data_IF_329140531656
#
_entry.id   IF_329140531656
#
_cell.length_a   1.000
_cell.length_b   1.000
_cell.length_c   1.000
_cell.angle_alpha   90.00
_cell.angle_beta   90.00
_cell.angle_gamma   90.00
#
_symmetry.space_group_name_H-M   'P 1'
#
loop_
_entity.id
_entity.type
_entity.pdbx_description
1 polymer ?
#
# COMPACT_ATOMS: atom_id res chain seq x y z
N UNK A 1 -10.28 -30.38 24.56
CA UNK A 1 -10.66 -30.07 22.99
C UNK A 1 -10.44 -28.72 22.98
N UNK A 2 -8.81 -28.27 22.91
CA UNK A 2 -7.87 -27.17 22.87
C UNK A 2 -7.82 -26.55 21.78
N UNK A 3 -8.93 -25.49 21.04
CA UNK A 3 -8.77 -24.92 19.58
C UNK A 3 -8.28 -23.77 19.90
N UNK A 4 -6.65 -24.00 20.07
CA UNK A 4 -5.63 -22.73 19.74
C UNK A 4 -5.90 -21.80 18.48
N UNK A 5 -6.90 -20.64 19.16
CA UNK A 5 -7.69 -19.76 18.35
C UNK A 5 -7.21 -18.28 17.84
N UNK A 6 -5.13 -18.86 18.11
CA UNK A 6 -4.60 -17.60 18.11
C UNK A 6 -3.76 -16.91 16.74
N UNK A 7 -4.09 -17.49 15.96
CA UNK A 7 -3.70 -17.56 14.67
C UNK A 7 -3.96 -17.46 13.12
N UNK A 8 -5.60 -17.38 13.08
CA UNK A 8 -6.41 -17.43 12.15
C UNK A 8 -7.28 -16.36 11.10
N UNK A 9 -7.14 -15.02 12.26
CA UNK A 9 -7.79 -13.68 11.36
C UNK A 9 -6.48 -12.95 11.18
N UNK A 10 -5.60 -13.12 11.38
CA UNK A 10 -4.19 -12.28 10.97
C UNK A 10 -3.83 -11.84 9.53
N UNK A 11 -4.78 -12.75 8.91
CA UNK A 11 -4.38 -12.61 7.24
C UNK A 11 -5.78 -12.44 6.05
N UNK A 12 -6.67 -11.68 6.68
CA UNK A 12 -7.72 -11.56 6.12
C UNK A 12 -7.75 -9.81 5.59
N UNK A 13 -8.02 -9.62 4.74
CA UNK A 13 -8.04 -7.93 3.87
C UNK A 13 -9.82 -7.74 4.61
N UNK A 14 -9.29 -6.78 5.33
CA UNK A 14 -10.81 -6.24 5.97
C UNK A 14 -11.85 -5.57 4.89
N UNK A 15 -11.25 -5.17 3.79
CA UNK A 15 -11.79 -4.56 1.89
C UNK A 15 -12.23 -5.65 1.85
N UNK A 16 -11.98 -6.85 1.41
CA UNK A 16 -12.80 -7.93 0.43
C UNK A 16 -12.85 -8.68 1.17
N UNK A 17 -12.63 -9.36 1.89
CA UNK A 17 -12.03 -11.17 3.30
C UNK A 17 -10.97 -11.39 2.45
N UNK A 18 -10.38 -11.10 1.62
CA UNK A 18 -9.67 -12.04 0.63
C UNK A 18 -8.35 -12.29 1.23
N UNK A 19 -7.16 -13.35 1.08
CA UNK A 19 -6.08 -13.70 2.15
C UNK A 19 -5.49 -12.57 1.97
N UNK A 20 -4.33 -11.97 2.87
CA UNK A 20 -3.54 -11.59 2.47
C UNK A 20 -2.54 -12.24 2.69
N UNK A 21 -1.66 -12.27 1.98
CA UNK A 21 -0.35 -13.29 1.37
C UNK A 21 1.20 -12.29 1.88
N UNK A 22 1.99 -12.34 2.32
CA UNK A 22 2.78 -12.38 3.20
C UNK A 22 2.53 -10.72 3.73
N UNK A 23 3.18 -9.97 4.21
CA UNK A 23 3.20 -8.64 5.22
C UNK A 23 1.76 -7.64 4.94
N UNK A 24 1.06 -7.77 4.31
CA UNK A 24 0.24 -6.62 3.49
C UNK A 24 0.70 -5.44 3.40
N UNK A 25 0.56 -4.77 3.00
CA UNK A 25 -0.56 -3.10 2.57
C UNK A 25 -0.71 -2.39 3.85
N UNK A 26 0.19 -1.43 4.46
CA UNK A 26 -0.20 -0.64 5.77
C UNK A 26 -0.86 0.51 4.59
N UNK A 27 -2.23 0.87 4.44
CA UNK A 27 -3.11 2.13 4.21
C UNK A 27 -3.64 2.77 5.31
N UNK A 28 -3.85 4.39 5.10
CA UNK A 28 -4.92 5.24 5.85
C UNK A 28 -6.16 5.03 4.97
N UNK A 29 -7.49 4.72 5.49
CA UNK A 29 -8.85 4.38 5.23
C UNK A 29 -9.41 5.46 5.91
N UNK A 30 -10.22 6.55 5.55
CA UNK A 30 -10.87 7.04 6.93
C UNK A 30 -10.34 7.63 8.04
N UNK A 31 -9.08 7.45 7.90
CA UNK A 31 -7.89 8.34 9.04
C UNK A 31 -7.91 7.00 10.00
N UNK A 32 -8.74 5.68 9.50
CA UNK A 32 -7.93 4.72 10.50
C UNK A 32 -6.61 4.07 9.53
N UNK A 33 -5.98 3.69 10.48
CA UNK A 33 -4.47 2.63 10.21
C UNK A 33 -4.76 1.24 9.91
N UNK A 34 -5.25 0.33 8.63
CA UNK A 34 -5.57 -1.40 8.44
C UNK A 34 -4.42 -1.38 7.25
N UNK A 35 -4.40 -2.97 7.75
CA UNK A 35 -3.78 -3.86 6.77
C UNK A 35 -4.22 -4.20 5.78
N UNK A 36 -4.15 -4.27 4.48
CA UNK A 36 -5.10 -4.72 3.53
C UNK A 36 -4.03 -5.56 2.53
N UNK A 37 -5.06 -6.61 1.56
CA UNK A 37 -4.18 -6.82 0.25
C UNK A 37 -3.64 -5.76 -0.50
N UNK A 38 -2.91 -6.34 -1.58
CA UNK A 38 -2.43 -5.67 -2.57
C UNK A 38 -2.96 -4.62 -3.16
N UNK A 39 -4.40 -5.20 -3.72
CA UNK A 39 -5.45 -4.79 -4.30
C UNK A 39 -6.35 -3.91 -3.85
N UNK A 40 -6.80 -4.25 -2.11
CA UNK A 40 -7.35 -3.22 -1.88
C UNK A 40 -6.24 -1.86 -1.84
N UNK A 41 -5.21 -2.34 -1.45
CA UNK A 41 -4.01 -0.83 -1.08
C UNK A 41 -4.52 0.38 -1.75
N UNK A 42 -5.39 -0.11 -3.01
CA UNK A 42 -5.63 1.31 -4.16
C UNK A 42 -6.91 2.35 -3.34
N UNK A 43 -7.63 1.46 -1.79
CA UNK A 43 -8.44 2.34 -1.88
C UNK A 43 -7.93 3.22 -0.71
N UNK A 44 -6.94 2.96 -0.34
CA UNK A 44 -6.54 4.15 0.63
C UNK A 44 -5.06 4.79 0.43
N UNK A 45 -4.89 5.55 1.36
CA UNK A 45 -3.77 6.60 1.05
C UNK A 45 -2.38 5.45 1.89
N UNK A 46 -2.20 5.16 1.22
CA UNK A 46 -0.39 3.90 0.96
C UNK A 46 0.48 4.76 2.36
N UNK A 47 0.57 4.30 3.32
CA UNK A 47 2.14 5.04 4.25
C UNK A 47 3.13 4.59 3.62
N UNK A 48 3.61 5.30 2.16
CA UNK A 48 4.98 5.35 1.67
C UNK A 48 5.97 5.91 2.75
N UNK A 49 6.51 5.21 3.53
CA UNK A 49 7.53 5.53 4.07
C UNK A 49 8.15 6.37 3.35
N UNK A 50 8.86 7.81 3.13
CA UNK A 50 9.11 8.97 2.26
C UNK A 50 10.23 7.92 1.20
N UNK A 51 9.92 8.19 -0.40
CA UNK A 51 10.89 7.81 -1.56
C UNK A 51 12.08 8.53 -0.87
N UNK A 52 12.92 7.51 -1.04
CA UNK A 52 14.43 7.80 -0.47
C UNK A 52 15.23 8.57 -1.85
N UNK A 53 15.08 9.69 -1.69
CA UNK A 53 15.26 10.38 -3.58
C UNK A 53 16.69 9.86 -4.28
N UNK A 54 16.74 8.76 -4.88
CA UNK A 54 17.92 8.41 -5.60
C UNK A 54 17.48 7.76 -6.79
N UNK A 55 16.91 8.01 -7.25
CA UNK A 55 16.50 7.70 -8.59
C UNK A 55 17.39 8.63 -9.41
N UNK A 56 18.46 8.41 -10.07
CA UNK A 56 18.75 8.80 -11.10
C UNK A 56 17.88 8.11 -12.14
N UNK A 57 17.82 8.94 -13.59
CA UNK A 57 17.79 8.55 -14.73
C UNK A 57 15.99 7.69 -14.97
N UNK A 58 15.43 8.12 -15.72
CA UNK A 58 15.49 9.23 -17.22
C UNK A 58 14.39 9.29 -17.75
N UNK A 59 14.46 10.66 -18.45
CA UNK A 59 13.65 11.47 -19.46
C UNK A 59 12.55 11.01 -19.64
N UNK A 60 10.95 12.17 -19.55
CA UNK A 60 10.50 11.93 -20.45
C UNK A 60 9.38 13.28 -20.42
N UNK A 61 10.08 14.77 -20.53
CA UNK A 61 9.18 14.86 -21.23
C UNK A 61 9.80 16.09 -22.26
N UNK A 62 9.67 16.58 -23.59
CA UNK A 62 10.17 17.36 -24.47
C UNK A 62 10.27 18.93 -24.30
N UNK A 63 11.23 19.46 -24.44
CA UNK A 63 11.61 20.76 -25.11
C UNK A 63 10.40 21.60 -25.73
N UNK A 64 11.00 22.97 -26.16
CA UNK A 64 11.58 23.83 -25.47
C UNK A 64 10.66 25.31 -25.95
N UNK A 65 10.93 26.19 -25.61
CA UNK A 65 10.82 28.14 -25.89
C UNK A 65 10.43 28.56 -24.85
N UNK A 66 11.50 29.95 -23.90
CA UNK A 66 11.94 30.92 -24.37
C UNK A 66 10.93 32.03 -24.84
N UNK A 67 10.39 32.65 -23.84
CA UNK A 67 11.30 34.03 -23.17
C UNK A 67 10.57 35.31 -23.91
N UNK A 68 9.93 35.89 -24.14
CA UNK A 68 9.47 37.62 -24.43
C UNK A 68 9.04 38.02 -22.57
#
# INVERSE_FOLDING_TARGET
MSKNIANQFEKECPICGGKIWGRGEKVIIEGAKITVCQSCAQFGVKIKSKPNITATSKKFYSKPKSSV
#
